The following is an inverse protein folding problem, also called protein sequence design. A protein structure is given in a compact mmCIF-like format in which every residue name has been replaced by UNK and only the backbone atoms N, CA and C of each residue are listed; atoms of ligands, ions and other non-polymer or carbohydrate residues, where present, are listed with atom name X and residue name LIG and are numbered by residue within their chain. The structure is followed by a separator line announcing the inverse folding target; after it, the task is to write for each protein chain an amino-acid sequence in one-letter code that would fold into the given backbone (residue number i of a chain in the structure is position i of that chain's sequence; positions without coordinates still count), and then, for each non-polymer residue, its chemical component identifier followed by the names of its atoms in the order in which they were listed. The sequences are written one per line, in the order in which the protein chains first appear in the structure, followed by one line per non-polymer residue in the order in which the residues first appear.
data_IF_501933881554
#
_entry.id   IF_501933881554
#
_cell.length_a   1.000
_cell.length_b   1.000
_cell.length_c   1.000
_cell.angle_alpha   90.00
_cell.angle_beta   90.00
_cell.angle_gamma   90.00
#
_symmetry.space_group_name_H-M   'P 1'
#
loop_
_entity.id
_entity.type
_entity.pdbx_description
1 polymer ?
#
# COMPACT_ATOMS: atom_id res chain seq x y z
N UNK A 1 -18.80 3.87 1.59
CA UNK A 1 -17.61 4.50 2.56
C UNK A 1 -18.47 5.30 3.55
N UNK A 2 -18.28 4.80 4.78
CA UNK A 2 -18.60 6.13 5.31
C UNK A 2 -17.32 6.98 5.93
N UNK A 3 -17.18 8.38 5.61
CA UNK A 3 -16.05 9.59 6.17
C UNK A 3 -16.22 9.81 7.29
N UNK A 4 -15.79 9.63 8.79
CA UNK A 4 -16.62 9.88 9.61
C UNK A 4 -15.08 11.03 10.16
N UNK A 5 -15.20 11.85 11.08
CA UNK A 5 -15.54 13.23 11.25
C UNK A 5 -13.83 12.68 12.01
N UNK A 6 -12.63 13.23 11.69
CA UNK A 6 -11.43 12.73 12.81
C UNK A 6 -10.99 14.23 13.01
N UNK A 7 -10.74 14.56 14.49
CA UNK A 7 -10.34 15.24 15.19
C UNK A 7 -9.17 16.91 14.51
N UNK A 8 -9.42 17.68 14.45
CA UNK A 8 -8.47 18.55 13.57
C UNK A 8 -7.45 18.97 15.12
N UNK A 9 -6.22 19.14 14.40
CA UNK A 9 -4.82 19.24 14.97
C UNK A 9 -4.76 20.72 15.05
N UNK A 10 -5.16 21.64 15.60
CA UNK A 10 -5.14 23.46 15.74
C UNK A 10 -3.73 23.29 16.21
N UNK A 11 -2.37 23.57 15.48
CA UNK A 11 -1.54 24.19 15.99
C UNK A 11 -0.66 25.14 14.93
N UNK A 12 -0.85 26.30 15.03
CA UNK A 12 0.01 27.08 14.70
C UNK A 12 -0.20 27.85 12.68
N UNK A 13 0.42 29.37 12.48
CA UNK A 13 0.26 29.81 11.06
C UNK A 13 -1.06 29.90 10.20
N UNK A 14 -1.35 31.09 9.53
CA UNK A 14 -2.39 30.60 8.52
C UNK A 14 -2.08 29.99 7.33
N UNK A 15 -0.70 29.38 7.20
CA UNK A 15 -0.48 28.08 6.24
C UNK A 15 -0.32 26.99 6.91
N UNK A 16 -1.47 26.27 8.01
CA UNK A 16 -1.06 25.20 8.39
C UNK A 16 -1.29 24.29 7.47
N UNK A 17 -0.41 23.13 7.71
CA UNK A 17 -0.68 21.86 6.61
C UNK A 17 -1.13 21.13 7.97
N UNK A 18 -2.47 21.29 7.05
CA UNK A 18 -3.36 19.68 7.59
C UNK A 18 -3.19 18.64 7.50
N UNK A 19 -3.16 17.44 8.43
CA UNK A 19 -3.06 16.51 8.33
C UNK A 19 -4.62 15.54 8.25
N UNK A 20 -5.09 14.66 7.20
CA UNK A 20 -5.95 13.99 7.77
C UNK A 20 -5.55 12.20 7.39
N UNK A 21 -6.39 11.62 8.05
CA UNK A 21 -6.37 9.50 8.23
C UNK A 21 -7.26 9.40 7.06
N UNK A 22 -7.06 8.46 6.48
CA UNK A 22 -8.03 7.84 4.98
C UNK A 22 -7.69 6.54 5.22
N UNK A 23 -8.50 5.59 5.04
CA UNK A 23 -8.29 4.13 5.18
C UNK A 23 -8.80 3.49 3.70
N UNK A 24 -8.33 2.69 3.35
CA UNK A 24 -8.98 1.66 2.16
C UNK A 24 -9.57 0.60 3.21
N UNK A 25 -10.56 0.16 2.87
CA UNK A 25 -11.43 -0.60 3.70
C UNK A 25 -11.34 -2.24 3.07
N UNK A 26 -12.26 -3.27 3.75
CA UNK A 26 -11.45 -4.61 3.55
C UNK A 26 -11.70 -4.78 2.03
N UNK A 27 -13.35 -4.31 1.58
CA UNK A 27 -13.53 -4.29 0.10
C UNK A 27 -12.42 -3.71 -0.87
N UNK A 28 -12.27 -2.57 -0.33
CA UNK A 28 -11.03 -1.62 -1.36
C UNK A 28 -9.87 -2.49 -1.34
N UNK A 29 -9.67 -2.99 -0.31
CA UNK A 29 -8.37 -3.69 -0.80
C UNK A 29 -8.09 -4.91 -1.17
N UNK A 30 -9.23 -5.86 -0.73
CA UNK A 30 -9.89 -6.71 -1.23
C UNK A 30 -10.08 -6.66 -3.11
N UNK A 31 -10.38 -5.80 -3.75
CA UNK A 31 -10.18 -5.40 -5.04
C UNK A 31 -9.09 -4.60 -5.65
N UNK A 32 -8.43 -4.65 -5.06
CA UNK A 32 -6.91 -4.46 -5.16
C UNK A 32 -7.38 -2.65 -5.68
N UNK A 33 -7.79 -1.54 -5.00
CA UNK A 33 -7.49 -0.40 -5.48
C UNK A 33 -6.75 0.60 -4.30
N UNK A 34 -5.96 0.16 -3.83
CA UNK A 34 -4.92 0.65 -3.22
C UNK A 34 -3.89 1.76 -3.78
N UNK A 35 -3.48 1.14 -5.14
CA UNK A 35 -2.44 1.97 -5.67
C UNK A 35 -3.69 3.16 -6.85
N UNK A 36 -4.73 2.66 -7.16
CA UNK A 36 -5.66 3.73 -7.28
C UNK A 36 -6.05 5.11 -6.82
N UNK A 37 -6.65 4.21 -5.13
CA UNK A 37 -6.77 5.60 -4.58
C UNK A 37 -5.65 6.31 -4.28
N UNK A 38 -4.48 5.90 -3.91
CA UNK A 38 -2.84 6.37 -3.71
C UNK A 38 -2.64 7.59 -4.69
N UNK A 39 -2.68 7.46 -6.18
CA UNK A 39 -2.87 8.08 -6.95
C UNK A 39 -3.98 9.47 -6.93
N UNK A 40 -4.80 9.33 -6.89
CA UNK A 40 -5.84 10.41 -6.66
C UNK A 40 -5.42 11.30 -5.68
N UNK A 41 -4.68 11.01 -4.64
CA UNK A 41 -4.42 11.74 -3.93
C UNK A 41 -3.11 12.58 -4.31
N UNK A 42 -2.22 11.68 -4.73
CA UNK A 42 -0.78 12.10 -5.29
C UNK A 42 -0.78 13.13 -6.23
N UNK A 43 -2.04 13.03 -7.39
CA UNK A 43 -2.41 14.09 -8.39
C UNK A 43 -2.80 14.81 -8.05
N UNK A 44 -3.79 15.04 -6.61
CA UNK A 44 -3.92 16.21 -6.08
C UNK A 44 -2.59 16.98 -5.01
N UNK A 45 -1.89 16.73 -5.48
CA UNK A 45 -0.52 17.06 -4.63
C UNK A 45 -0.55 16.75 -2.84
N UNK A 46 -1.45 16.11 -2.74
CA UNK A 46 -0.69 15.75 -1.29
C UNK A 46 0.25 14.75 -0.89
N UNK A 47 0.75 14.68 -0.18
CA UNK A 47 1.91 14.13 0.72
C UNK A 47 1.47 13.27 1.34
N UNK A 48 1.93 12.20 0.90
CA UNK A 48 1.72 10.62 1.72
C UNK A 48 3.04 10.78 3.39
N UNK A 49 2.60 11.10 4.36
CA UNK A 49 3.51 10.61 5.56
C UNK A 49 3.35 9.54 6.62
N UNK A 50 2.49 8.74 6.36
CA UNK A 50 2.41 7.46 6.93
C UNK A 50 1.64 6.50 6.77
N UNK A 51 1.50 5.47 6.21
CA UNK A 51 1.22 4.32 5.78
C UNK A 51 1.26 3.24 6.85
N UNK A 52 0.01 2.22 6.58
CA UNK A 52 0.41 0.71 6.99
C UNK A 52 -1.31 -0.17 6.85
N UNK A 53 -0.79 -1.54 6.28
CA UNK A 53 -1.70 -2.53 6.43
C UNK A 53 -2.00 -2.80 7.75
N UNK A 54 -2.72 -3.33 8.09
CA UNK A 54 -3.37 -4.30 8.93
C UNK A 54 -4.89 -5.06 9.04
N UNK A 55 -5.20 -5.86 9.70
CA UNK A 55 -5.93 -6.70 10.44
C UNK A 55 -6.19 -6.74 11.38
N UNK A 56 -7.52 -6.14 11.60
CA UNK A 56 -7.73 -5.95 13.43
C UNK A 56 -8.90 -7.52 13.45
N UNK A 57 -7.89 -8.56 14.02
CA UNK A 57 -8.58 -9.44 14.49
C UNK A 57 -8.83 -9.15 16.23
N UNK A 58 -9.40 -10.01 16.83
CA UNK A 58 -9.61 -9.93 18.21
C UNK A 58 -8.52 -9.99 19.29
N UNK A 59 -8.76 -9.15 20.34
CA UNK A 59 -9.21 -8.84 20.68
C UNK A 59 -9.88 -7.19 19.95
N UNK A 60 -10.90 -6.80 19.43
CA UNK A 60 -11.47 -5.95 18.93
C UNK A 60 -11.36 -4.24 19.34
N UNK A 61 -10.04 -4.16 20.25
CA UNK A 61 -10.37 -2.41 20.80
C UNK A 61 -9.89 -1.48 20.22
N UNK A 62 -9.01 -2.06 19.37
CA UNK A 62 -8.83 -1.40 18.12
C UNK A 62 -9.75 -0.20 17.38
N UNK A 63 -10.48 -0.90 16.56
CA UNK A 63 -12.02 -0.44 16.06
C UNK A 63 -12.69 -0.38 17.47
N UNK A 64 -12.63 -0.73 18.53
CA UNK A 64 -13.87 0.15 19.56
C UNK A 64 -13.62 1.40 19.44
N UNK A 65 -11.99 1.71 20.18
CA UNK A 65 -11.76 3.19 20.65
C UNK A 65 -11.58 4.18 19.38
N UNK A 66 -11.48 3.21 18.10
CA UNK A 66 -11.41 4.47 16.70
C UNK A 66 -13.08 4.36 16.28
N UNK A 67 -13.77 3.62 16.60
CA UNK A 67 -14.98 4.28 16.57
C UNK A 67 -15.79 4.36 17.66
N UNK A 68 -15.58 4.90 18.89
CA UNK A 68 -16.08 5.29 19.86
C UNK A 68 -17.18 6.28 20.29
N UNK A 69 -17.48 7.16 19.05
CA UNK A 69 -18.64 8.02 18.94
C UNK A 69 -19.55 7.20 18.11
N UNK A 70 -19.59 6.34 17.90
CA UNK A 70 -20.28 5.32 17.06
C UNK A 70 -21.22 3.96 18.05
N UNK A 71 -20.94 3.90 18.93
CA UNK A 71 -20.87 2.86 19.68
C UNK A 71 -22.81 2.52 20.06
N UNK A 72 -23.23 3.95 20.32
CA UNK A 72 -24.72 4.24 20.39
C UNK A 72 -25.38 4.26 19.12
N UNK A 73 -24.98 4.02 18.14
CA UNK A 73 -25.43 4.02 16.66
C UNK A 73 -26.19 2.47 16.57
N UNK A 74 -27.31 2.12 15.63
CA UNK A 74 -27.71 0.72 15.69
C UNK A 74 -26.93 -0.25 14.68
N UNK A 75 -26.32 0.81 13.72
CA UNK A 75 -25.45 0.29 12.64
C UNK A 75 -23.78 -0.04 13.35
N UNK A 76 -23.51 -0.11 14.22
CA UNK A 76 -22.31 -0.26 15.15
C UNK A 76 -21.74 -1.23 15.24
N UNK A 77 -22.52 -2.60 15.46
CA UNK A 77 -22.27 -4.16 15.79
C UNK A 77 -21.99 -4.51 14.10
N UNK A 78 -22.60 -3.98 12.65
CA UNK A 78 -22.17 -4.21 11.55
C UNK A 78 -21.07 -3.88 10.95
N UNK A 79 -20.79 -2.15 11.38
CA UNK A 79 -20.07 -2.06 11.08
C UNK A 79 -18.14 -2.22 12.08
N UNK A 80 -18.44 -2.42 13.11
CA UNK A 80 -17.36 -3.40 13.74
C UNK A 80 -17.19 -4.54 13.02
N UNK A 81 -18.09 -5.59 12.53
CA UNK A 81 -17.75 -7.17 11.93
C UNK A 81 -17.35 -6.59 10.66
N UNK A 82 -18.13 -5.83 9.94
CA UNK A 82 -17.40 -4.91 8.49
C UNK A 82 -15.77 -4.90 8.66
N UNK A 83 -15.56 -4.05 9.60
CA UNK A 83 -13.98 -3.72 9.55
C UNK A 83 -13.04 -4.60 10.39
N UNK A 84 -13.86 -5.79 10.45
CA UNK A 84 -12.74 -6.73 10.69
C UNK A 84 -12.95 -7.99 9.90
N UNK A 85 -13.43 -8.05 8.99
CA UNK A 85 -13.82 -9.35 7.62
C UNK A 85 -12.23 -9.26 6.83
N UNK A 86 -11.54 -8.22 6.81
CA UNK A 86 -10.04 -8.53 6.23
C UNK A 86 -9.36 -7.34 6.47
N UNK A 87 -8.37 -7.27 5.42
CA UNK A 87 -7.05 -6.16 5.35
C UNK A 87 -7.40 -4.90 5.60
N UNK A 88 -7.13 -3.94 5.89
CA UNK A 88 -7.12 -2.62 5.80
C UNK A 88 -5.89 -1.75 5.47
N UNK A 89 -5.78 -0.61 4.60
CA UNK A 89 -4.75 -0.02 4.51
C UNK A 89 -4.74 1.18 5.05
N UNK A 90 -4.61 2.16 6.39
CA UNK A 90 -4.40 3.41 6.92
C UNK A 90 -3.45 4.31 6.45
N UNK A 91 -3.97 5.23 5.77
CA UNK A 91 -2.72 6.24 5.51
C UNK A 91 -2.99 7.77 5.80
N UNK A 92 -2.04 8.23 6.43
CA UNK A 92 -2.43 10.04 6.66
C UNK A 92 -1.55 10.63 5.68
N UNK A 93 -2.39 11.57 5.46
CA UNK A 93 -2.29 12.47 4.26
C UNK A 93 -2.25 13.87 4.65
N UNK A 94 -0.98 15.10 4.03
CA UNK A 94 -0.51 16.18 4.59
C UNK A 94 -0.60 17.32 3.15
N UNK A 95 -1.30 18.15 3.07
CA UNK A 95 -1.24 19.31 2.24
C UNK A 95 -2.47 20.52 2.72
N UNK A 96 -2.80 21.34 1.86
CA UNK A 96 -3.10 22.40 1.78
C UNK A 96 -5.09 21.95 1.44
N UNK A 97 -5.44 22.45 2.30
CA UNK A 97 -7.28 22.05 2.37
C UNK A 97 -7.44 20.17 2.44
N UNK A 98 -6.38 19.45 3.05
CA UNK A 98 -6.64 17.95 2.34
C UNK A 98 -7.91 17.69 2.90
N UNK A 99 -8.13 17.84 3.68
CA UNK A 99 -9.34 17.43 4.55
C UNK A 99 -10.70 17.93 3.80
N UNK A 100 -10.90 19.01 3.60
CA UNK A 100 -11.32 18.92 2.50
C UNK A 100 -12.11 18.79 1.15
N UNK A 101 -10.68 18.73 0.52
CA UNK A 101 -10.55 18.31 -0.85
C UNK A 101 -10.58 16.73 -0.21
N UNK A 102 -10.13 15.76 0.25
CA UNK A 102 -10.61 14.56 0.53
C UNK A 102 -11.88 14.16 0.64
N UNK A 103 -12.40 14.68 1.47
CA UNK A 103 -14.18 14.66 1.82
C UNK A 103 -14.85 14.65 0.37
N UNK A 104 -14.53 15.72 -0.57
CA UNK A 104 -14.94 15.34 -2.08
C UNK A 104 -14.52 14.71 -2.50
N UNK A 105 -13.55 14.33 -2.89
CA UNK A 105 -12.96 13.05 -3.28
C UNK A 105 -13.10 11.99 -2.97
N UNK A 106 -13.88 11.19 -1.65
CA UNK A 106 -14.13 10.45 -1.54
C UNK A 106 -16.17 10.12 -1.96
N UNK A 107 -16.25 11.24 -1.59
CA UNK A 107 -17.86 10.78 -2.62
C UNK A 107 -18.57 10.81 -1.17
N UNK A 108 -20.17 10.83 -1.64
CA UNK A 108 -20.81 10.37 -0.19
C UNK A 108 -20.96 9.09 0.22
N UNK A 109 -21.18 9.16 1.34
CA UNK A 109 -21.15 7.33 2.18
C UNK A 109 -22.03 6.65 1.70
N UNK A 110 -23.33 6.72 0.97
CA UNK A 110 -24.00 6.13 0.31
C UNK A 110 -23.64 5.80 -0.95
N UNK A 111 -23.03 4.64 -1.40
CA UNK A 111 -22.30 4.69 -2.99
C UNK A 111 -24.00 5.11 -4.03
N UNK A 112 -24.95 4.37 -3.84
CA UNK A 112 -25.40 4.47 -5.10
C UNK A 112 -26.31 6.23 -5.07
N UNK A 113 -25.25 7.12 -4.18
CA UNK A 113 -26.02 8.69 -4.27
C UNK A 113 -24.04 8.97 -4.60
N UNK A 114 -23.83 8.34 -4.89
CA UNK A 114 -21.84 8.64 -5.09
C UNK A 114 -21.58 9.19 -6.92
N UNK A 115 -21.42 10.51 -6.68
CA UNK A 115 -21.21 11.06 -8.15
C UNK A 115 -19.91 10.16 -8.67
N UNK A 116 -20.49 10.33 -10.06
CA UNK A 116 -19.25 9.67 -11.03
C UNK A 116 -18.08 10.70 -10.84
N UNK A 117 -16.39 9.78 -11.07
CA UNK A 117 -15.46 10.69 -10.82
C UNK A 117 -14.90 10.49 -9.49
N UNK A 118 -16.28 10.42 -8.22
CA UNK A 118 -15.53 9.91 -7.15
C UNK A 118 -14.79 8.54 -6.95
N UNK A 119 -14.24 8.42 -5.73
CA UNK A 119 -13.95 7.13 -5.21
C UNK A 119 -14.92 6.09 -4.95
N UNK A 120 -15.73 6.90 -4.69
CA UNK A 120 -16.87 5.90 -4.05
C UNK A 120 -17.69 5.43 -5.53
N UNK A 121 -17.98 6.32 -6.42
CA UNK A 121 -18.83 6.52 -7.43
C UNK A 121 -17.99 5.51 -8.62
N UNK A 122 -16.55 5.56 -8.97
CA UNK A 122 -15.90 4.45 -9.56
C UNK A 122 -15.61 3.21 -9.72
N UNK A 123 -15.89 2.61 -7.90
CA UNK A 123 -15.44 1.75 -7.85
C UNK A 123 -16.42 1.02 -6.74
N UNK A 124 -17.44 0.87 -7.09
CA UNK A 124 -18.49 0.26 -6.26
C UNK A 124 -19.07 -1.43 -7.03
N UNK A 125 -18.64 -1.85 -7.12
CA UNK A 125 -18.57 -3.14 -7.70
C UNK A 125 -17.57 -4.47 -7.70
N UNK A 126 -18.12 -5.93 -7.65
CA UNK A 126 -17.89 -7.26 -7.27
C UNK A 126 -17.03 -7.67 -8.57
N UNK A 127 -15.89 -8.05 -8.92
CA UNK A 127 -15.21 -9.26 -9.33
C UNK A 127 -14.02 -10.10 -8.45
N UNK A 128 -14.36 -11.13 -9.12
CA UNK A 128 -13.25 -12.39 -8.75
C UNK A 128 -12.10 -13.09 -8.49
N UNK A 129 -11.47 -13.62 -7.48
CA UNK A 129 -10.04 -13.95 -7.61
C UNK A 129 -10.27 -15.94 -7.84
N UNK A 130 -9.23 -16.38 -8.13
CA UNK A 130 -9.35 -17.69 -8.08
C UNK A 130 -7.92 -18.56 -7.02
N UNK A 131 -7.19 -19.48 -6.46
CA UNK A 131 -6.67 -19.99 -5.55
C UNK A 131 -5.34 -20.69 -6.31
N UNK A 132 -4.48 -20.15 -6.64
CA UNK A 132 -3.31 -20.21 -6.70
C UNK A 132 -1.82 -20.87 -5.65
N UNK A 133 -1.06 -21.55 -5.43
CA UNK A 133 0.05 -21.77 -4.48
C UNK A 133 0.90 -20.81 -4.76
N UNK A 134 1.13 -20.49 -3.40
CA UNK A 134 1.43 -19.05 -2.99
C UNK A 134 3.31 -18.81 -2.79
N UNK A 135 3.57 -18.74 -3.81
CA UNK A 135 4.72 -17.51 -4.02
C UNK A 135 4.71 -16.03 -3.31
N UNK A 136 5.79 -15.32 -2.44
CA UNK A 136 5.61 -14.23 -2.20
C UNK A 136 6.61 -13.52 -2.62
N UNK A 137 7.22 -11.92 -2.68
CA UNK A 137 8.47 -11.32 -2.99
C UNK A 137 8.24 -10.05 -2.09
N UNK A 138 9.24 -9.77 -1.80
CA UNK A 138 8.98 -8.08 -0.85
C UNK A 138 9.65 -6.80 -2.67
N UNK A 139 8.97 -6.23 -1.99
CA UNK A 139 8.87 -4.95 -3.46
C UNK A 139 9.08 -3.92 -2.62
N UNK A 140 9.95 -2.83 -2.78
CA UNK A 140 9.93 -1.61 -2.14
C UNK A 140 10.72 -0.56 -3.01
N UNK A 141 9.25 0.29 -2.72
CA UNK A 141 9.78 1.88 -3.29
C UNK A 141 10.66 2.72 -2.84
N UNK A 142 11.64 3.33 -3.52
CA UNK A 142 12.84 3.70 -2.78
C UNK A 142 12.55 5.01 -2.18
N UNK A 143 13.16 6.04 -1.78
CA UNK A 143 13.00 7.07 -1.38
C UNK A 143 13.05 8.27 -2.32
N UNK A 144 13.40 7.96 -3.37
CA UNK A 144 13.12 8.92 -5.24
C UNK A 144 11.68 8.52 -5.38
N UNK A 145 11.52 7.14 -5.93
CA UNK A 145 10.35 6.97 -5.72
C UNK A 145 8.87 7.63 -4.75
N UNK A 146 9.40 7.54 -3.44
CA UNK A 146 8.06 8.56 -2.64
C UNK A 146 8.11 9.93 -3.08
N UNK A 147 9.27 10.66 -2.84
CA UNK A 147 9.59 11.77 -3.16
C UNK A 147 8.26 12.35 -4.19
N UNK A 148 8.99 11.56 -5.33
CA UNK A 148 8.47 11.92 -6.20
C UNK A 148 7.18 11.33 -6.50
N UNK A 149 6.27 10.93 -5.93
CA UNK A 149 4.87 10.29 -5.62
C UNK A 149 4.34 9.92 -6.45
N UNK A 150 5.19 8.48 -6.37
CA UNK A 150 5.40 7.49 -7.51
C UNK A 150 4.17 5.78 -7.23
N UNK A 151 4.17 6.15 -5.29
CA UNK A 151 3.62 4.71 -4.15
C UNK A 151 2.43 4.37 -5.33
N UNK A 152 1.56 5.41 -5.43
CA UNK A 152 0.17 5.03 -6.48
C UNK A 152 0.34 4.14 -7.23
N UNK A 153 1.50 4.70 -8.51
CA UNK A 153 1.69 4.28 -9.49
C UNK A 153 2.40 2.91 -8.88
N UNK A 154 3.26 3.19 -8.38
CA UNK A 154 3.64 1.35 -8.42
C UNK A 154 2.65 0.42 -7.73
N UNK A 155 2.11 0.31 -6.91
CA UNK A 155 1.23 -0.60 -6.07
C UNK A 155 0.06 -0.91 -7.37
N UNK A 156 -0.36 0.04 -8.02
CA UNK A 156 -1.65 -0.40 -9.23
C UNK A 156 -0.95 -1.18 -10.27
N UNK A 157 0.62 -1.19 -10.95
CA UNK A 157 1.20 -2.28 -11.58
C UNK A 157 0.93 -3.69 -10.89
N UNK A 158 1.02 -3.65 -10.15
CA UNK A 158 1.14 -4.84 -8.93
C UNK A 158 -0.01 -5.26 -8.92
N UNK A 159 -1.23 -4.38 -8.57
CA UNK A 159 -2.65 -4.56 -8.50
C UNK A 159 -3.32 -5.09 -9.89
N UNK A 160 -3.05 -4.58 -11.16
CA UNK A 160 -3.32 -4.81 -12.39
C UNK A 160 -2.99 -6.15 -12.92
N UNK A 161 -1.79 -6.61 -12.63
CA UNK A 161 -1.26 -7.60 -13.08
C UNK A 161 -2.02 -9.22 -11.87
N UNK A 162 -2.60 -8.82 -11.30
CA UNK A 162 -3.44 -9.73 -10.05
C UNK A 162 -2.54 -10.58 -9.02
N UNK A 163 -2.01 -9.79 -8.57
CA UNK A 163 -1.53 -10.06 -7.35
C UNK A 163 -1.78 -9.22 -6.25
N UNK A 164 -1.93 -10.44 -4.82
CA UNK A 164 -2.40 -10.33 -3.76
C UNK A 164 -1.23 -9.05 -3.25
N UNK A 165 -1.72 -8.42 -2.55
CA UNK A 165 -0.81 -7.52 -1.43
C UNK A 165 -1.52 -8.39 0.13
N UNK A 166 -0.14 -8.82 0.72
CA UNK A 166 -0.12 -9.38 1.91
C UNK A 166 0.46 -8.38 3.25
N UNK A 167 0.83 -7.51 2.77
CA UNK A 167 1.97 -6.70 3.89
C UNK A 167 2.36 -5.16 2.92
N UNK A 168 1.87 -4.53 4.02
CA UNK A 168 2.79 -2.83 3.82
C UNK A 168 2.79 -2.15 4.70
N UNK A 169 3.87 -1.15 4.33
CA UNK A 169 4.40 0.03 5.57
C UNK A 169 4.98 1.06 4.93
N UNK A 170 4.78 2.33 5.29
CA UNK A 170 6.02 3.03 4.76
C UNK A 170 7.12 3.70 6.01
N UNK A 171 8.27 3.59 6.06
CA UNK A 171 9.37 3.45 6.94
C UNK A 171 10.63 4.51 6.52
N UNK A 172 10.72 5.23 7.45
CA UNK A 172 12.36 5.66 7.44
C UNK A 172 13.61 4.40 7.84
N UNK A 173 14.32 4.02 7.29
CA UNK A 173 15.01 3.49 7.85
C UNK A 173 16.64 4.55 9.02
N UNK A 174 16.28 4.19 10.03
CA UNK A 174 16.96 4.81 11.25
C UNK A 174 18.03 3.90 10.90
N UNK A 175 17.65 2.31 11.40
CA UNK A 175 18.72 1.62 11.87
C UNK A 175 19.75 1.29 11.10
N UNK A 176 21.46 1.62 10.67
CA UNK A 176 21.56 0.93 9.71
C UNK A 176 22.43 -0.23 9.13
N UNK A 177 22.13 -1.02 10.55
CA UNK A 177 22.13 -2.38 10.27
C UNK A 177 21.27 -3.28 9.23
N UNK A 178 19.76 -2.84 9.33
CA UNK A 178 19.06 -3.76 8.69
C UNK A 178 19.55 -3.35 7.32
N UNK A 179 20.20 -2.26 6.79
CA UNK A 179 20.13 -1.84 5.29
C UNK A 179 21.52 -2.83 5.14
N UNK A 180 22.25 -3.03 6.12
CA UNK A 180 23.77 -4.02 5.98
C UNK A 180 23.35 -5.53 5.52
N UNK A 181 22.27 -5.87 6.28
CA UNK A 181 21.95 -6.93 6.68
C UNK A 181 21.16 -7.49 5.20
N UNK A 182 19.98 -6.27 4.70
CA UNK A 182 19.14 -6.37 3.63
C UNK A 182 20.37 -6.50 1.85
N UNK A 183 21.66 -5.65 1.92
CA UNK A 183 22.27 -5.59 1.39
C UNK A 183 24.16 -6.33 1.46
N UNK A 184 23.63 -7.11 2.29
CA UNK A 184 24.97 -8.09 2.71
C UNK A 184 25.75 -8.57 1.61
N UNK A 185 25.13 -9.01 0.50
CA UNK A 185 26.01 -9.14 -0.54
C UNK A 185 26.39 -8.50 -1.43
N UNK A 186 26.31 -6.71 -1.34
CA UNK A 186 26.68 -5.56 -2.27
C UNK A 186 28.22 -5.03 -0.91
N UNK A 187 28.18 -5.61 0.22
CA UNK A 187 29.04 -4.83 1.16
C UNK A 187 30.68 -4.65 0.88
N UNK A 188 31.07 -5.41 -0.31
CA UNK A 188 32.51 -5.68 -0.50
C UNK A 188 32.19 -4.52 -2.17
N UNK A 189 30.89 -3.94 -2.97
CA UNK A 189 31.16 -3.34 -4.02
C UNK A 189 31.64 -1.56 -3.96
N UNK A 190 32.15 -1.28 -4.69
CA UNK A 190 32.28 -0.06 -4.79
C UNK A 190 31.49 1.76 -3.90
N UNK A 191 30.54 1.25 -4.87
CA UNK A 191 29.43 1.67 -4.72
C UNK A 191 28.50 1.54 -3.59
N UNK A 192 29.01 0.69 -2.40
CA UNK A 192 27.72 0.14 -1.08
C UNK A 192 27.75 0.94 -0.21
N UNK A 193 28.88 2.18 0.01
CA UNK A 193 28.21 2.99 0.79
C UNK A 193 27.20 4.01 0.10
N UNK A 194 27.30 4.24 -0.74
CA UNK A 194 26.16 5.49 -1.65
C UNK A 194 24.98 4.77 -1.76
N UNK A 195 24.72 3.45 -1.86
CA UNK A 195 23.75 2.91 -1.90
C UNK A 195 22.97 2.94 -0.52
N UNK A 196 23.47 2.65 0.72
CA UNK A 196 23.28 2.60 2.07
C UNK A 196 22.50 4.34 2.30
N UNK A 197 23.39 5.11 1.88
CA UNK A 197 23.36 6.99 1.81
C UNK A 197 21.81 7.06 1.53
N UNK A 198 21.89 6.60 0.21
CA UNK A 198 20.68 6.66 -0.74
C UNK A 198 19.55 5.83 0.06
N UNK A 199 19.52 4.71 0.45
CA UNK A 199 18.32 4.26 1.20
C UNK A 199 17.72 4.71 2.42
N UNK A 200 18.34 5.37 2.97
CA UNK A 200 18.79 6.05 4.33
C UNK A 200 18.08 7.78 4.43
N UNK A 201 18.58 8.38 3.09
CA UNK A 201 17.92 9.28 2.34
C UNK A 201 16.37 9.95 2.97
N UNK A 202 15.47 9.07 3.06
CA UNK A 202 14.44 9.49 3.11
C UNK A 202 13.45 7.99 3.40
N UNK A 203 11.95 8.37 3.57
CA UNK A 203 10.97 7.64 3.69
C UNK A 203 10.64 6.55 2.70
N UNK A 204 10.73 5.35 2.74
CA UNK A 204 10.17 3.89 1.62
C UNK A 204 9.34 3.47 1.86
N UNK A 205 8.38 2.43 0.81
CA UNK A 205 7.16 1.98 1.36
C UNK A 205 7.44 0.29 1.32
N UNK A 206 7.92 -0.69 1.88
CA UNK A 206 8.18 -1.71 2.17
C UNK A 206 6.74 -2.31 1.87
N UNK A 207 6.69 -3.50 0.63
CA UNK A 207 5.35 -4.24 0.60
C UNK A 207 5.67 -5.61 0.28
N UNK A 208 4.70 -6.67 0.93
CA UNK A 208 4.77 -7.78 0.26
C UNK A 208 3.71 -8.50 -0.86
N UNK A 209 4.46 -9.04 -1.82
CA UNK A 209 3.14 -9.27 -3.04
C UNK A 209 3.18 -10.62 -2.74
N UNK A 210 2.06 -11.16 -3.35
CA UNK A 210 1.46 -12.81 -3.24
C UNK A 210 0.82 -12.86 -4.73
N UNK A 211 1.20 -14.25 -5.20
CA UNK A 211 1.57 -14.85 -6.77
C UNK A 211 2.05 -15.94 -7.23
N UNK A 212 1.01 -16.59 -8.49
CA UNK A 212 2.17 -17.05 -8.82
C UNK A 212 3.18 -16.73 -9.55
N UNK A 213 4.36 -17.56 -9.80
CA UNK A 213 5.50 -16.91 -10.14
C UNK A 213 5.81 -15.43 -9.61
N UNK A 214 5.56 -14.97 -8.72
CA UNK A 214 5.56 -13.22 -7.94
C UNK A 214 6.79 -12.72 -8.69
N UNK A 215 8.03 -13.20 -7.58
CA UNK A 215 9.26 -13.37 -8.00
C UNK A 215 9.90 -12.82 -9.38
N UNK A 216 9.92 -13.45 -10.21
CA UNK A 216 9.91 -13.27 -11.78
C UNK A 216 9.35 -12.62 -12.18
N UNK A 217 8.17 -12.38 -12.39
CA UNK A 217 6.97 -11.47 -13.01
C UNK A 217 7.55 -10.15 -12.54
N UNK A 218 7.98 -9.82 -11.17
CA UNK A 218 7.70 -8.58 -10.60
C UNK A 218 9.26 -7.85 -10.75
N UNK A 219 10.16 -8.72 -11.52
CA UNK A 219 11.41 -8.33 -12.07
C UNK A 219 10.79 -7.99 -13.59
N UNK A 220 10.63 -8.77 -13.93
CA UNK A 220 9.82 -8.44 -15.82
C UNK A 220 9.44 -7.08 -15.52
N UNK A 221 7.87 -6.75 -14.61
CA UNK A 221 7.41 -5.40 -14.34
C UNK A 221 8.63 -4.45 -14.20
N UNK A 222 9.37 -4.60 -13.23
CA UNK A 222 10.52 -3.65 -12.86
C UNK A 222 11.24 -3.21 -13.94
N UNK A 223 11.87 -4.34 -15.10
CA UNK A 223 12.37 -4.47 -15.75
C UNK A 223 14.52 -4.06 -15.46
N UNK A 224 15.13 -3.42 -16.07
CA UNK A 224 16.79 -3.87 -15.76
C UNK A 224 17.15 -2.92 -14.86
N UNK A 225 17.68 -3.25 -14.06
CA UNK A 225 18.42 -2.50 -12.83
C UNK A 225 19.05 -1.37 -13.17
N UNK A 226 20.15 -0.95 -14.38
CA UNK A 226 20.05 0.15 -15.49
C UNK A 226 19.14 0.56 -16.01
N UNK A 227 18.34 1.86 -15.67
CA UNK A 227 17.25 2.03 -16.64
C UNK A 227 17.35 2.81 -18.04
N UNK A 228 18.84 2.92 -18.47
CA UNK A 228 19.14 3.28 -19.58
C UNK A 228 18.68 1.72 -20.78
N UNK A 229 18.54 1.06 -19.56
CA UNK A 229 18.51 -0.83 -20.50
C UNK A 229 17.37 -1.22 -20.27
N UNK A 230 16.44 -0.52 -19.30
CA UNK A 230 15.30 -1.23 -18.87
C UNK A 230 13.98 -0.48 -20.29
N UNK A 231 13.51 -1.66 -21.18
CA UNK A 231 12.66 -1.59 -21.90
C UNK A 231 11.49 -0.35 -21.56
N UNK A 232 10.80 0.31 -22.25
CA UNK A 232 9.43 0.99 -22.04
C UNK A 232 8.19 0.21 -21.92
N UNK A 233 7.77 0.60 -20.96
CA UNK A 233 6.64 -0.07 -20.19
C UNK A 233 6.88 -0.43 -18.78
N UNK A 234 8.36 -0.98 -18.58
CA UNK A 234 8.89 -1.02 -17.51
C UNK A 234 9.15 0.20 -16.34
N UNK A 235 8.63 -0.51 -14.84
CA UNK A 235 8.45 0.61 -13.93
C UNK A 235 10.04 1.53 -14.07
N UNK A 236 10.96 1.12 -14.52
CA UNK A 236 12.22 1.43 -14.79
C UNK A 236 12.33 2.44 -15.81
N UNK A 237 11.60 1.85 -16.81
CA UNK A 237 11.96 2.54 -18.20
C UNK A 237 11.23 3.95 -18.60
N UNK A 238 9.51 3.69 -17.60
CA UNK A 238 9.10 4.51 -17.80
C UNK A 238 9.39 5.80 -16.47
N UNK A 239 9.91 5.36 -15.50
CA UNK A 239 10.46 6.27 -14.43
C UNK A 239 11.40 6.45 -14.28
N UNK A 240 12.36 5.99 -14.47
CA UNK A 240 13.83 6.38 -13.84
C UNK A 240 14.72 6.32 -14.96
N UNK A 241 15.99 7.38 -14.41
CA UNK A 241 16.45 8.13 -15.33
C UNK A 241 18.16 7.50 -15.79
N UNK A 242 18.26 6.88 -14.14
CA UNK A 242 19.68 6.69 -13.82
C UNK A 242 20.05 5.22 -12.68
N UNK A 243 20.97 4.80 -12.97
CA UNK A 243 21.14 3.24 -12.16
C UNK A 243 21.20 3.49 -10.54
N UNK A 244 21.71 4.61 -10.34
CA UNK A 244 21.57 5.09 -8.68
C UNK A 244 20.21 5.98 -8.26
N UNK A 245 19.24 5.62 -9.04
CA UNK A 245 18.06 6.74 -8.66
C UNK A 245 16.78 5.72 -9.70
N UNK A 246 16.83 4.37 -9.01
CA UNK A 246 16.09 3.37 -9.60
C UNK A 246 15.05 3.37 -8.60
N UNK A 247 13.72 3.84 -9.06
CA UNK A 247 12.31 4.04 -7.63
C UNK A 247 12.39 2.85 -7.15
N UNK A 248 12.30 1.64 -7.50
CA UNK A 248 12.21 0.50 -6.83
C UNK A 248 12.77 -0.63 -6.97
N UNK A 249 12.69 -1.51 -6.15
CA UNK A 249 13.01 -2.96 -5.72
C UNK A 249 12.32 -3.94 -5.51
N UNK A 250 13.30 -5.05 -6.53
CA UNK A 250 12.06 -6.21 -5.53
C UNK A 250 13.07 -7.77 -5.59
N UNK A 251 12.78 -8.61 -4.62
CA UNK A 251 13.51 -9.72 -4.31
C UNK A 251 13.74 -9.97 -5.90
N UNK A 252 15.32 -10.84 -5.93
CA UNK A 252 16.04 -11.66 -7.19
C UNK A 252 15.82 -13.03 -7.63
N UNK A 253 15.15 -13.40 -5.97
CA UNK A 253 15.05 -15.02 -6.18
C UNK A 253 14.24 -15.27 -4.93
N UNK A 254 13.70 -16.62 -4.86
CA UNK A 254 12.24 -17.21 -3.87
C UNK A 254 13.11 -16.94 -2.37
N UNK A 255 14.21 -17.64 -2.23
CA UNK A 255 14.96 -17.73 -1.05
C UNK A 255 15.33 -16.56 -0.35
N UNK A 256 15.74 -15.58 -1.44
CA UNK A 256 16.05 -13.65 -0.94
C UNK A 256 14.85 -13.35 -0.50
N UNK A 257 13.58 -13.35 -1.67
CA UNK A 257 12.43 -13.30 -0.93
C UNK A 257 12.22 -13.43 0.53
N UNK A 258 12.15 -14.72 0.94
CA UNK A 258 11.94 -15.30 2.31
C UNK A 258 12.76 -14.63 2.87
N UNK A 259 14.19 -14.56 3.26
CA UNK A 259 15.43 -13.47 3.96
C UNK A 259 15.07 -12.04 4.15
N UNK A 260 14.39 -11.33 3.01
CA UNK A 260 14.04 -9.85 3.14
C UNK A 260 12.72 -9.80 3.63
N UNK A 261 11.79 -11.10 3.20
CA UNK A 261 10.30 -10.22 4.24
C UNK A 261 10.69 -10.61 5.41
N UNK A 262 11.27 -11.73 6.00
CA UNK A 262 11.48 -11.57 7.72
C UNK A 262 12.37 -10.19 8.10
N UNK A 263 13.14 -10.34 7.40
CA UNK A 263 14.24 -9.09 7.67
C UNK A 263 13.27 -7.40 8.13
N UNK A 264 12.68 -7.47 7.31
CA UNK A 264 11.15 -6.10 6.89
C UNK A 264 10.05 -6.40 7.43
N UNK A 265 9.13 -7.68 7.97
CA UNK A 265 8.23 -7.63 8.00
C UNK A 265 7.96 -8.75 9.41
N UNK A 266 7.65 -8.30 10.70
CA UNK A 266 6.92 -9.32 11.57
C UNK A 266 5.95 -9.68 11.25
N UNK A 267 5.70 -11.24 11.40
CA UNK A 267 4.67 -11.95 11.50
C UNK A 267 3.27 -11.41 11.64
N UNK A 268 2.88 -10.52 12.36
CA UNK A 268 1.82 -9.46 12.77
C UNK A 268 1.73 -8.77 11.99
N UNK A 269 2.67 -8.03 10.92
CA UNK A 269 2.31 -7.35 10.01
C UNK A 269 1.78 -7.96 8.22
N UNK A 270 1.84 -9.12 8.32
CA UNK A 270 1.74 -9.92 7.19
C UNK A 270 0.21 -10.56 7.51
N UNK A 271 -0.41 -10.32 6.54
CA UNK A 271 -2.25 -10.56 6.88
C UNK A 271 -2.56 -11.74 5.54
N UNK A 272 -3.45 -12.41 6.10
CA UNK A 272 -3.43 -13.91 5.11
C UNK A 272 -5.39 -14.02 5.57
N UNK A 273 -5.55 -12.98 3.83
CA UNK A 273 -7.07 -13.12 3.58
C UNK A 273 -7.39 -13.72 2.31
N UNK A 274 -8.69 -14.13 1.88
CA UNK A 274 -9.28 -15.15 1.24
C UNK A 274 -9.67 -14.13 0.02
N UNK A 275 -9.11 -14.36 -1.23
CA UNK A 275 -9.39 -14.11 -2.53
C UNK A 275 -10.90 -14.85 -2.04
N UNK A 276 -11.97 -13.80 -2.61
CA UNK A 276 -13.58 -13.47 -2.17
C UNK A 276 -13.91 -14.70 -3.54
N UNK A 277 -13.55 -15.72 -3.49
CA UNK A 277 -14.35 -17.18 -4.00
C UNK A 277 -14.37 -17.96 -2.57
N UNK A 278 -16.01 -17.71 -2.13
CA UNK A 278 -16.36 -19.13 -1.46
C UNK A 278 -16.58 -20.45 -2.21
N UNK A 279 -16.15 -21.53 -2.51
CA UNK A 279 -16.84 -22.49 -2.95
C UNK A 279 -18.38 -22.52 -2.82
N UNK A 280 -19.34 -22.64 -3.42
CA UNK A 280 -20.76 -23.33 -3.23
C UNK A 280 -20.79 -24.69 -4.09
N UNK A 281 -19.29 -25.75 -4.04
CA UNK A 281 -19.47 -26.84 -4.64
C UNK A 281 -20.56 -27.63 -3.50
N UNK A 282 -22.08 -27.31 -4.46
CA UNK A 282 -23.14 -28.69 -4.26
C UNK A 282 -24.30 -28.48 -5.37
N UNK A 283 -23.72 -29.15 -6.22
CA UNK A 283 -24.62 -30.48 -6.59
C UNK A 283 -24.23 -31.56 -7.41
N UNK A 284 -24.76 -32.77 -7.26
CA UNK A 284 -23.78 -34.04 -7.26
C UNK A 284 -24.62 -34.42 -9.09
N UNK A 285 -23.75 -35.06 -9.96
CA UNK A 285 -23.65 -36.24 -10.99
C UNK A 285 -23.78 -35.11 -12.45
#
# INVERSE_FOLDING_TARGET
MAALNFPTFKGGSPWTQESTLVAVKPDGVQRQLIGTVIQRFERWGFKLVGMKMLQVSEPLYILAEHYQDLQRKPFYPALISYMSSGPMVAMVWEGYNVVGTSRAMIGHSDSTEAAPGTIQGDFSIHIRGSPWTQESTLVAVKPDGVQRQLIGTVIQRFERWGFKLVGMKMLQVSEPFILAEHYQDLQRKPFYPALISYMSSGPMVAMVWEGYNVVGTSRAMIGHSDSTEAAPGTIQGDFSIHISRNIIQASDSVEGAQREIQLWFQSNELVNWADGGHYSSSYPA
#
